data_IF_602787934990
#
_entry.id   IF_602787934990
#
_cell.length_a   1.000
_cell.length_b   1.000
_cell.length_c   1.000
_cell.angle_alpha   90.00
_cell.angle_beta   90.00
_cell.angle_gamma   90.00
#
_symmetry.space_group_name_H-M   'P 1'
#
loop_
_entity.id
_entity.type
_entity.pdbx_description
1 polymer ?
#
# COMPACT_ATOMS: atom_id res chain seq x y z
N UNK A 1 -3.65 -23.78 -7.77
CA UNK A 1 -3.82 -22.65 -7.44
C UNK A 1 -3.61 -21.70 -8.51
N UNK A 2 -4.16 -20.34 -7.51
CA UNK A 2 -4.33 -19.45 -8.35
C UNK A 2 -3.22 -18.67 -9.11
N UNK A 3 -2.54 -18.53 -10.32
CA UNK A 3 -1.43 -17.87 -10.85
C UNK A 3 -1.61 -16.62 -10.25
N UNK A 4 -0.89 -15.78 -9.55
CA UNK A 4 -0.84 -14.18 -9.27
C UNK A 4 -0.55 -13.66 -11.19
N UNK A 5 -0.70 -13.02 -11.69
CA UNK A 5 -1.02 -12.58 -12.64
C UNK A 5 -1.15 -10.98 -13.24
N UNK A 6 -0.68 -10.22 -12.09
CA UNK A 6 -0.87 -8.67 -12.07
C UNK A 6 -0.45 -8.39 -10.88
N UNK A 7 0.46 -6.92 -10.72
CA UNK A 7 1.12 -6.23 -9.63
C UNK A 7 0.50 -4.98 -9.47
N UNK A 8 -0.05 -4.33 -8.57
CA UNK A 8 -0.58 -2.74 -8.33
C UNK A 8 -0.18 -2.16 -7.23
N UNK A 9 0.54 -1.13 -7.80
CA UNK A 9 1.83 -0.37 -6.87
C UNK A 9 0.76 0.61 -6.47
N UNK A 10 0.73 1.49 -5.25
CA UNK A 10 0.31 2.53 -4.76
C UNK A 10 0.59 2.75 -3.72
N UNK A 11 0.81 4.39 -3.22
CA UNK A 11 1.30 4.87 -1.93
C UNK A 11 0.24 5.40 -1.49
N UNK A 12 0.48 5.16 0.16
CA UNK A 12 -0.08 5.63 1.01
C UNK A 12 0.40 7.30 1.67
N UNK A 13 -0.10 7.98 2.18
CA UNK A 13 0.47 9.03 3.36
C UNK A 13 -0.22 9.50 4.56
N UNK A 14 0.65 9.42 5.27
CA UNK A 14 -0.27 9.73 6.91
C UNK A 14 0.79 10.45 7.68
N UNK A 15 0.35 11.00 8.71
CA UNK A 15 1.21 11.18 9.98
C UNK A 15 1.18 10.54 11.24
N UNK A 16 0.40 9.86 11.22
CA UNK A 16 0.33 8.72 12.79
C UNK A 16 1.40 7.62 12.65
N UNK A 17 1.20 6.64 13.39
CA UNK A 17 1.99 5.91 13.55
C UNK A 17 1.46 4.97 12.66
N UNK A 18 2.42 4.04 11.64
CA UNK A 18 2.15 3.50 10.67
C UNK A 18 0.74 2.18 10.81
N UNK A 19 -0.04 1.84 9.95
CA UNK A 19 -0.62 0.74 10.43
C UNK A 19 -0.38 -0.37 9.58
N UNK A 20 0.55 -1.25 10.47
CA UNK A 20 1.53 -2.58 9.86
C UNK A 20 0.38 -3.74 10.16
N UNK A 21 -1.18 -3.50 10.57
CA UNK A 21 -1.96 -4.50 10.27
C UNK A 21 -2.39 -4.40 8.83
N UNK A 22 -2.28 -3.04 8.25
CA UNK A 22 -3.04 -2.99 6.70
C UNK A 22 -2.28 -3.82 5.77
N UNK A 23 -0.33 -3.95 6.28
CA UNK A 23 -0.23 -4.56 4.97
C UNK A 23 -0.70 -6.18 5.37
N UNK A 24 -1.09 -6.79 6.11
CA UNK A 24 -1.41 -8.21 6.53
C UNK A 24 -3.33 -8.16 5.17
N UNK A 25 -3.77 -7.19 5.86
CA UNK A 25 -5.49 -7.04 5.77
C UNK A 25 -5.20 -7.28 4.17
N UNK A 26 -4.55 -5.41 3.24
CA UNK A 26 -4.59 -6.06 2.02
C UNK A 26 -3.25 -6.27 1.25
N UNK A 27 -2.71 -7.45 1.89
CA UNK A 27 -1.79 -7.98 1.59
C UNK A 27 -0.74 -7.22 0.66
N UNK A 28 0.39 -6.51 1.04
CA UNK A 28 0.68 -5.15 0.33
C UNK A 28 1.82 -5.06 1.49
N UNK A 29 2.83 -4.68 0.90
CA UNK A 29 4.56 -4.79 1.27
C UNK A 29 5.49 -3.18 0.95
N UNK A 30 6.17 -3.41 1.36
CA UNK A 30 6.79 -1.86 0.92
C UNK A 30 7.31 -2.12 -0.42
N UNK A 31 7.43 -1.15 -1.23
CA UNK A 31 7.86 -1.46 -2.75
C UNK A 31 9.61 -1.49 -2.51
N UNK A 32 10.19 -1.03 -1.64
CA UNK A 32 11.97 -0.69 -1.53
C UNK A 32 12.14 -1.04 -0.10
N UNK A 33 13.49 -0.83 0.37
CA UNK A 33 13.94 -0.68 1.48
C UNK A 33 13.76 0.53 2.35
N UNK A 34 14.01 1.54 1.20
CA UNK A 34 13.45 3.17 1.55
C UNK A 34 12.39 3.32 2.15
N UNK A 35 11.19 2.66 1.82
CA UNK A 35 10.04 2.92 2.11
C UNK A 35 9.87 1.82 2.84
N UNK A 36 10.35 0.95 3.16
CA UNK A 36 10.17 0.34 5.07
C UNK A 36 10.87 0.82 5.93
N UNK A 37 11.52 1.85 5.81
CA UNK A 37 12.24 2.63 6.51
C UNK A 37 11.49 3.61 6.90
N UNK A 38 10.78 4.70 5.96
CA UNK A 38 9.38 5.39 6.56
C UNK A 38 8.30 5.09 6.92
N UNK A 39 7.90 3.29 7.42
CA UNK A 39 7.49 3.12 8.35
C UNK A 39 8.04 3.15 9.83
N UNK A 40 8.86 2.82 9.51
CA UNK A 40 9.45 3.02 11.17
C UNK A 40 9.68 4.47 11.85
N UNK A 41 9.90 5.43 10.89
CA UNK A 41 10.09 7.04 11.49
C UNK A 41 9.12 7.29 11.97
N UNK A 42 8.61 8.41 12.73
CA UNK A 42 8.20 8.66 13.72
C UNK A 42 7.92 10.41 13.26
N UNK A 43 7.02 11.37 13.53
CA UNK A 43 6.68 12.44 13.46
C UNK A 43 6.20 13.44 12.69
N UNK A 44 6.32 12.73 11.34
CA UNK A 44 6.11 13.96 9.88
C UNK A 44 5.16 13.00 8.94
N UNK A 45 4.84 13.84 8.24
CA UNK A 45 3.54 13.57 6.93
C UNK A 45 4.45 12.85 6.00
N UNK A 46 4.65 11.49 5.85
CA UNK A 46 4.86 10.71 4.88
C UNK A 46 4.70 9.75 3.95
N UNK A 47 5.14 9.71 3.09
CA UNK A 47 4.64 8.86 1.68
C UNK A 47 5.60 7.25 1.67
N UNK A 48 4.41 5.84 2.34
CA UNK A 48 4.91 5.06 1.91
C UNK A 48 4.31 4.17 0.28
N UNK A 49 5.41 3.81 -0.14
CA UNK A 49 4.78 3.30 -1.44
C UNK A 49 4.46 1.69 -1.42
N UNK A 50 3.85 1.08 -1.93
CA UNK A 50 3.12 -0.65 -1.27
C UNK A 50 3.10 -1.00 -2.93
N UNK A 51 3.13 -2.18 -3.08
CA UNK A 51 3.05 -3.33 -3.68
C UNK A 51 2.16 -4.53 -3.37
N UNK A 52 1.33 -4.80 -3.85
CA UNK A 52 0.59 -6.09 -3.68
C UNK A 52 0.38 -6.57 -5.38
N UNK A 53 0.00 -8.26 -4.94
CA UNK A 53 0.27 -8.79 -6.20
C UNK A 53 -1.20 -9.84 -6.26
N UNK A 54 -1.94 -9.85 -6.93
CA UNK A 54 -3.40 -10.68 -6.81
C UNK A 54 -3.25 -11.20 -8.29
N UNK A 55 -4.37 -12.21 -8.63
CA UNK A 55 -4.82 -13.28 -9.66
C UNK A 55 -5.82 -12.19 -10.67
N UNK A 56 -6.89 -10.93 -10.39
CA UNK A 56 -7.66 -10.51 -11.26
C UNK A 56 -7.26 -9.01 -11.86
N UNK A 57 -7.10 -8.01 -12.65
CA UNK A 57 -7.23 -6.53 -12.71
C UNK A 57 -7.64 -5.70 -11.82
N UNK A 58 -8.90 -6.51 -10.95
CA UNK A 58 -9.81 -5.11 -10.26
C UNK A 58 -9.46 -5.64 -9.06
N UNK A 59 -8.55 -5.63 -8.69
CA UNK A 59 -8.02 -5.62 -7.05
C UNK A 59 -8.13 -4.20 -6.70
N UNK A 60 -9.30 -3.87 -5.83
CA UNK A 60 -9.73 -2.69 -5.24
C UNK A 60 -8.93 -2.66 -4.21
N UNK A 61 -8.24 -1.49 -4.18
CA UNK A 61 -7.53 -0.67 -3.10
C UNK A 61 -8.51 -0.23 -1.79
N UNK A 62 -8.49 -0.13 -0.86
CA UNK A 62 -9.61 -0.14 0.17
C UNK A 62 -9.27 0.77 0.56
N UNK A 63 -9.72 1.92 -0.05
CA UNK A 63 -9.66 3.60 0.00
C UNK A 63 -10.30 3.65 1.70
N UNK A 64 -11.15 3.43 1.91
CA UNK A 64 -11.76 3.96 3.14
C UNK A 64 -11.08 3.26 4.46
N UNK A 65 -10.64 2.09 4.21
CA UNK A 65 -9.50 1.47 5.83
C UNK A 65 -8.96 2.25 5.76
N UNK A 66 -7.56 2.73 4.72
CA UNK A 66 -6.53 3.24 5.33
C UNK A 66 -7.10 4.56 6.06
N UNK A 67 -7.89 5.59 5.53
CA UNK A 67 -8.89 6.40 5.96
C UNK A 67 -8.83 6.56 7.50
N UNK A 68 -9.59 5.73 8.11
CA UNK A 68 -9.55 4.57 9.19
C UNK A 68 -8.17 5.25 10.51
N UNK A 69 -7.12 4.77 9.57
CA UNK A 69 -6.14 4.50 10.45
C UNK A 69 -5.43 6.16 10.13
N UNK A 70 -5.95 7.07 9.67
CA UNK A 70 -5.32 8.47 9.67
C UNK A 70 -3.91 8.00 8.28
N UNK A 71 -4.55 7.02 7.45
CA UNK A 71 -3.46 6.99 6.00
C UNK A 71 -4.50 7.26 5.17
N UNK A 72 -3.98 7.57 3.56
CA UNK A 72 -4.85 8.07 2.81
C UNK A 72 -3.75 7.33 1.72
N UNK A 73 -5.04 6.79 0.68
CA UNK A 73 -4.56 6.57 -0.79
C UNK A 73 -3.92 7.82 -1.33
N UNK A 74 -2.84 7.82 -2.25
CA UNK A 74 -2.58 8.71 -2.56
C UNK A 74 -2.92 8.53 -4.46
N UNK A 75 -4.38 8.84 -4.91
CA UNK A 75 -5.33 8.69 -5.86
C UNK A 75 -4.34 8.26 -7.28
N UNK A 76 -3.54 9.39 -7.66
CA UNK A 76 -2.68 9.18 -9.01
C UNK A 76 -1.35 8.70 -8.83
N UNK A 77 -1.37 7.76 -7.60
CA UNK A 77 -0.31 7.35 -7.51
C UNK A 77 -0.05 5.65 -8.03
N UNK A 78 -2.01 4.72 -7.85
CA UNK A 78 -2.10 3.59 -8.53
C UNK A 78 -1.84 3.37 -9.91
N UNK A 79 -0.89 2.23 -9.70
CA UNK A 79 -0.62 1.81 -11.28
C UNK A 79 -0.80 0.37 -11.35
N UNK A 80 -1.67 -0.50 -11.92
CA UNK A 80 -1.28 -2.08 -12.35
C UNK A 80 -1.00 -2.43 -13.53
N UNK A 81 0.34 -3.51 -13.59
CA UNK A 81 0.78 -3.83 -14.65
C UNK A 81 0.33 -5.59 -14.48
N UNK A 82 0.42 -6.17 -16.14
CA UNK A 82 0.42 -7.68 -15.67
C UNK A 82 1.82 -8.12 -15.40
N UNK A 83 1.93 -9.19 -14.40
CA UNK A 83 3.28 -10.04 -14.30
C UNK A 83 3.52 -10.70 -15.88
#
# INVERSE_FOLDING_TARGET
MASLKYVTTFAVSGSSSFPTDMLRRDRCFPDNPDDADKINEMGFRRTVKLVTFHSTKNHNITFGRWDSFSWSVVPNSIMTRRL
#
